data_IF_802614469688
#
_entry.id   IF_802614469688
#
_cell.length_a   1.000
_cell.length_b   1.000
_cell.length_c   1.000
_cell.angle_alpha   90.00
_cell.angle_beta   90.00
_cell.angle_gamma   90.00
#
_symmetry.space_group_name_H-M   'P 1'
#
loop_
_entity.id
_entity.type
_entity.pdbx_description
1 polymer ?
#
# COMPACT_ATOMS: atom_id res chain seq x y z
N UNK A 1 -12.21 -0.42 16.74
CA UNK A 1 -11.44 -1.33 17.48
C UNK A 1 -12.06 -2.59 16.52
N UNK A 2 -13.52 -3.14 16.89
CA UNK A 2 -14.16 -4.15 16.09
C UNK A 2 -13.78 -3.86 14.34
N UNK A 3 -13.53 -2.81 13.87
CA UNK A 3 -13.15 -2.70 12.56
C UNK A 3 -11.61 -3.19 11.90
N UNK A 4 -10.95 -2.47 13.22
CA UNK A 4 -9.47 -3.18 13.02
C UNK A 4 -9.46 -4.63 13.49
N UNK A 5 -9.75 -5.44 14.07
CA UNK A 5 -10.24 -6.50 14.49
C UNK A 5 -10.77 -7.40 13.14
N UNK A 6 -11.74 -7.13 12.69
CA UNK A 6 -12.56 -7.59 11.30
C UNK A 6 -11.06 -7.47 10.24
N UNK A 7 -10.87 -6.51 10.11
CA UNK A 7 -9.51 -6.09 9.17
C UNK A 7 -8.37 -7.21 8.78
N UNK A 8 -7.71 -7.40 9.97
CA UNK A 8 -6.69 -8.43 10.26
C UNK A 8 -7.22 -10.22 10.23
N UNK A 9 -8.25 -10.19 10.43
CA UNK A 9 -9.29 -11.69 10.12
C UNK A 9 -9.54 -11.72 8.84
N UNK A 10 -9.63 -10.61 8.52
CA UNK A 10 -10.15 -11.00 6.85
C UNK A 10 -8.42 -11.34 6.11
N UNK A 11 -7.67 -10.52 6.39
CA UNK A 11 -6.10 -10.58 5.96
C UNK A 11 -5.35 -11.78 6.13
N UNK A 12 -5.93 -12.41 7.16
CA UNK A 12 -5.21 -14.52 7.91
C UNK A 12 -6.16 -14.79 6.68
N UNK A 13 -7.84 -14.84 6.56
CA UNK A 13 -8.23 -15.72 5.93
C UNK A 13 -8.64 -15.23 4.12
N UNK A 14 -7.08 -14.89 3.51
CA UNK A 14 -7.10 -14.95 2.37
C UNK A 14 -7.87 -15.63 1.40
N UNK A 15 -8.76 -15.19 0.61
CA UNK A 15 -9.60 -15.73 -0.70
C UNK A 15 -8.45 -16.60 -1.44
N UNK A 16 -9.24 -17.65 -1.90
CA UNK A 16 -8.23 -18.57 -2.93
C UNK A 16 -7.51 -17.57 -4.35
N UNK A 17 -8.34 -16.40 -4.62
CA UNK A 17 -7.58 -15.45 -5.72
C UNK A 17 -6.95 -14.78 -5.09
N UNK A 18 -6.42 -14.52 -3.30
CA UNK A 18 -5.55 -13.63 -3.26
C UNK A 18 -4.37 -13.98 -2.51
N UNK A 19 -4.44 -15.59 -2.42
CA UNK A 19 -3.50 -16.31 -1.96
C UNK A 19 -2.93 -16.52 -3.93
N UNK A 20 -3.02 -16.86 -4.58
CA UNK A 20 -2.64 -16.82 -5.79
C UNK A 20 -1.92 -15.78 -5.89
N UNK A 21 -2.74 -14.54 -6.42
CA UNK A 21 -2.11 -13.08 -5.99
C UNK A 21 -0.77 -12.81 -5.53
N UNK A 22 -0.91 -13.12 -4.51
CA UNK A 22 -0.03 -12.89 -3.69
C UNK A 22 1.73 -14.07 -3.94
N UNK A 23 0.99 -15.11 -4.28
CA UNK A 23 2.36 -15.91 -5.07
C UNK A 23 2.45 -15.79 -6.34
N UNK A 24 2.08 -14.65 -7.31
CA UNK A 24 1.82 -14.26 -8.84
C UNK A 24 2.98 -13.38 -8.06
N UNK A 25 2.68 -12.15 -7.01
CA UNK A 25 3.56 -10.89 -6.93
C UNK A 25 4.79 -11.14 -6.37
N UNK A 26 5.28 -12.77 -5.72
CA UNK A 26 6.10 -12.74 -4.93
C UNK A 26 6.78 -13.99 -6.20
N UNK A 27 6.91 -14.55 -7.57
CA UNK A 27 7.05 -15.21 -8.56
C UNK A 27 7.37 -13.75 -9.25
N UNK A 28 6.69 -12.44 -9.77
CA UNK A 28 6.83 -11.43 -10.51
C UNK A 28 8.36 -10.84 -10.27
N UNK A 29 8.15 -10.58 -8.53
CA UNK A 29 8.95 -9.53 -8.10
C UNK A 29 10.00 -10.40 -7.17
N UNK A 30 10.57 -11.54 -7.41
CA UNK A 30 11.55 -11.89 -7.00
C UNK A 30 12.28 -11.59 -6.18
N UNK A 31 13.52 -10.36 -7.09
CA UNK A 31 14.31 -9.80 -6.84
C UNK A 31 13.95 -8.22 -6.44
N UNK A 32 12.95 -7.69 -6.07
CA UNK A 32 12.79 -6.65 -5.30
C UNK A 32 13.01 -6.86 -4.09
N UNK A 33 13.81 -5.75 -3.59
CA UNK A 33 13.80 -5.61 -2.24
C UNK A 33 12.81 -5.06 -1.33
N UNK A 34 11.84 -5.88 -0.74
CA UNK A 34 11.00 -5.05 0.21
C UNK A 34 11.06 -4.04 1.00
N UNK A 35 12.61 -4.15 1.96
CA UNK A 35 12.73 -3.38 3.19
C UNK A 35 11.82 -3.74 3.81
N UNK A 36 11.43 -2.81 4.92
CA UNK A 36 10.40 -3.31 5.68
C UNK A 36 8.74 -2.73 5.16
N UNK A 37 9.01 -2.67 4.00
CA UNK A 37 7.34 -2.84 3.63
C UNK A 37 6.61 -4.36 2.84
N UNK A 38 5.54 -4.43 3.64
CA UNK A 38 4.82 -5.70 3.62
C UNK A 38 3.52 -5.70 2.59
N UNK A 39 3.45 -6.27 1.45
CA UNK A 39 1.94 -6.78 0.83
C UNK A 39 2.00 -7.84 1.15
N UNK A 40 0.39 -7.97 1.43
CA UNK A 40 -0.14 -8.94 2.08
C UNK A 40 -1.09 -9.36 0.83
N UNK A 41 -1.88 -10.73 1.33
CA UNK A 41 -2.55 -11.19 -0.36
C UNK A 41 -3.43 -10.60 -0.86
N UNK A 42 -4.33 -9.40 -0.12
CA UNK A 42 -5.11 -8.26 -0.61
C UNK A 42 -4.68 -7.17 -1.23
N UNK A 43 -3.56 -6.96 -0.89
CA UNK A 43 -2.92 -5.69 -1.72
C UNK A 43 -2.14 -5.70 -2.74
N UNK A 44 -1.12 -7.46 -2.61
CA UNK A 44 -0.97 -7.90 -3.67
C UNK A 44 -1.83 -8.38 -5.13
N UNK A 45 -3.16 -8.61 -4.44
CA UNK A 45 -4.28 -9.07 -5.61
C UNK A 45 -4.43 -7.69 -6.15
N UNK A 46 -5.02 -6.34 -5.74
CA UNK A 46 -5.30 -5.40 -6.15
C UNK A 46 -3.82 -4.77 -6.77
N UNK A 47 -2.87 -5.11 -6.76
CA UNK A 47 -1.70 -4.13 -7.59
C UNK A 47 -1.65 -5.11 -9.12
N UNK A 48 -2.06 -6.42 -8.74
CA UNK A 48 -1.54 -7.21 -10.06
C UNK A 48 -2.66 -6.90 -10.99
N UNK A 49 -4.16 -6.60 -9.71
CA UNK A 49 -4.74 -6.35 -10.81
C UNK A 49 -5.44 -5.30 -11.90
N UNK A 50 -4.58 -4.21 -11.22
CA UNK A 50 -4.67 -2.36 -11.41
C UNK A 50 -3.30 -2.22 -11.95
N UNK A 51 -2.03 -2.97 -12.23
CA UNK A 51 -0.68 -2.68 -12.23
C UNK A 51 -0.14 -3.55 -13.11
N UNK A 52 -0.50 -3.99 -13.77
CA UNK A 52 -0.19 -5.90 -14.22
C UNK A 52 1.56 -5.30 -15.06
N UNK A 53 1.45 -3.97 -15.55
CA UNK A 53 2.55 -3.64 -16.47
C UNK A 53 3.67 -2.51 -15.58
N UNK A 54 3.67 -2.52 -14.33
CA UNK A 54 4.67 -1.71 -13.99
C UNK A 54 5.94 -2.84 -13.58
N UNK A 55 6.83 -1.79 -14.16
CA UNK A 55 8.42 -2.16 -14.01
C UNK A 55 9.10 -2.31 -12.96
N UNK A 56 9.59 -3.66 -12.45
CA UNK A 56 10.31 -3.95 -11.33
C UNK A 56 11.40 -2.60 -10.61
N UNK A 57 11.87 -1.67 -11.34
CA UNK A 57 12.59 -0.68 -10.83
C UNK A 57 12.10 0.47 -10.02
N UNK A 58 10.76 0.62 -11.13
CA UNK A 58 9.67 1.68 -10.26
C UNK A 58 9.36 1.35 -9.46
N UNK A 59 8.69 0.33 -9.28
CA UNK A 59 8.43 -0.45 -7.85
C UNK A 59 9.31 -0.16 -6.78
N UNK A 60 10.74 -0.29 -6.71
CA UNK A 60 11.82 -0.68 -6.45
C UNK A 60 11.98 0.58 -6.18
N UNK A 61 12.39 1.83 -6.46
CA UNK A 61 12.06 3.26 -6.19
C UNK A 61 11.31 4.03 -5.40
N UNK A 62 9.36 2.78 -5.45
CA UNK A 62 8.54 3.75 -4.99
C UNK A 62 8.46 2.53 -3.56
N UNK A 63 9.33 1.40 -3.47
CA UNK A 63 9.27 0.64 -2.12
C UNK A 63 10.89 1.69 -0.96
N UNK A 64 11.80 1.86 -2.06
CA UNK A 64 12.88 2.37 -1.34
C UNK A 64 12.25 4.10 -0.75
N UNK A 65 11.68 4.64 -1.45
CA UNK A 65 11.36 5.98 -1.03
C UNK A 65 10.20 6.04 0.32
N UNK A 66 9.11 4.81 -0.26
CA UNK A 66 8.23 4.76 1.34
C UNK A 66 9.03 4.57 2.67
N UNK A 67 10.19 3.71 2.55
CA UNK A 67 10.77 3.42 3.88
C UNK A 67 11.61 3.87 4.20
N UNK A 68 11.64 5.40 3.49
CA UNK A 68 12.70 6.39 3.71
C UNK A 68 11.65 7.45 4.25
N UNK A 69 10.81 7.41 4.53
CA UNK A 69 9.42 8.65 4.73
C UNK A 69 9.12 8.73 6.40
N UNK A 70 9.43 9.41 6.89
CA UNK A 70 9.07 9.75 8.12
C UNK A 70 7.55 9.74 8.51
N UNK A 71 7.06 8.32 9.22
CA UNK A 71 5.79 8.01 9.51
C UNK A 71 5.83 7.70 11.38
N UNK A 72 4.72 8.44 11.70
CA UNK A 72 4.60 7.58 12.98
C UNK A 72 3.86 6.19 13.33
N UNK A 73 4.00 5.41 14.16
CA UNK A 73 3.24 4.21 14.34
C UNK A 73 1.76 4.68 14.67
N UNK A 74 0.85 3.39 13.94
CA UNK A 74 -0.43 3.26 14.13
C UNK A 74 -1.31 4.23 13.66
N UNK A 75 -0.75 5.04 12.82
CA UNK A 75 -1.15 6.13 11.95
C UNK A 75 -1.19 5.70 10.40
N UNK A 76 -2.36 6.33 9.53
CA UNK A 76 -2.82 5.89 8.26
C UNK A 76 -1.93 6.99 7.46
N UNK A 77 -1.51 6.52 6.12
CA UNK A 77 -0.83 7.69 5.33
C UNK A 77 -1.16 7.27 3.83
N UNK A 78 -1.52 8.13 2.92
CA UNK A 78 -1.42 7.85 1.71
C UNK A 78 -0.19 8.68 1.15
N UNK A 79 0.14 7.38 0.10
CA UNK A 79 1.31 7.74 -0.70
C UNK A 79 1.45 7.62 -1.72
N UNK A 80 1.32 8.51 -2.85
CA UNK A 80 1.12 8.80 -4.17
C UNK A 80 2.60 8.82 -5.13
N UNK A 81 2.54 7.66 -5.47
CA UNK A 81 3.63 7.85 -6.66
C UNK A 81 3.03 8.65 -8.13
N UNK A 82 3.92 9.53 -8.28
CA UNK A 82 3.53 10.14 -9.68
C UNK A 82 3.70 9.73 -10.96
N UNK A 83 4.95 8.87 -10.90
CA UNK A 83 5.76 8.36 -12.03
C UNK A 83 4.72 6.63 -12.17
N UNK A 84 4.32 6.23 -11.61
CA UNK A 84 3.64 5.13 -11.36
C UNK A 84 1.92 5.66 -11.39
N UNK A 85 1.44 6.90 -11.45
CA UNK A 85 0.07 7.27 -10.86
C UNK A 85 -0.59 6.44 -10.21
N UNK A 86 -0.03 6.07 -9.01
CA UNK A 86 -0.45 4.98 -7.84
C UNK A 86 -0.40 5.78 -7.04
N UNK A 87 -1.56 5.56 -5.68
CA UNK A 87 -2.05 5.85 -4.33
C UNK A 87 -2.23 4.46 -3.76
N UNK A 88 -1.30 4.80 -2.61
CA UNK A 88 -1.59 3.25 -1.73
C UNK A 88 -1.74 3.67 -0.67
N UNK A 89 -2.69 3.19 0.32
CA UNK A 89 -2.71 3.33 1.87
C UNK A 89 -1.97 3.06 2.94
N UNK A 90 -1.24 3.31 3.83
CA UNK A 90 -0.22 2.68 4.47
C UNK A 90 -0.52 2.83 6.07
N UNK A 91 -0.15 1.77 6.86
CA UNK A 91 0.09 1.79 8.22
C UNK A 91 1.57 1.24 8.68
N UNK A 92 1.86 2.41 9.33
CA UNK A 92 3.37 2.04 10.32
C UNK A 92 3.22 1.24 11.59
N UNK A 93 3.51 0.23 11.87
CA UNK A 93 3.94 -1.04 12.66
C UNK A 93 4.56 -0.29 13.51
N UNK A 94 4.34 -0.56 15.18
CA UNK A 94 5.40 -0.54 15.92
C UNK A 94 6.58 -1.21 15.75
N UNK A 95 7.28 -2.26 15.25
CA UNK A 95 8.01 -3.27 14.62
C UNK A 95 8.67 -1.87 13.75
N UNK A 96 8.15 -1.59 12.98
CA UNK A 96 8.57 -0.56 12.17
C UNK A 96 8.97 -0.80 10.72
N UNK A 97 7.91 -1.54 10.72
CA UNK A 97 7.03 -2.42 9.56
C UNK A 97 6.03 -1.80 8.87
N UNK A 98 6.24 -1.40 7.80
CA UNK A 98 4.76 -0.55 6.77
C UNK A 98 3.94 -1.37 5.71
N UNK A 99 2.90 -1.59 6.48
CA UNK A 99 1.58 -2.68 5.43
C UNK A 99 1.40 -1.76 4.90
N UNK A 100 1.02 -2.34 3.44
CA UNK A 100 -0.01 -2.05 2.64
C UNK A 100 -1.00 -2.15 2.53
N UNK A 101 -1.94 -1.18 2.91
CA UNK A 101 -3.37 -1.57 3.74
C UNK A 101 -4.47 -1.64 2.08
N UNK A 102 -4.24 -0.99 1.36
CA UNK A 102 -4.96 -1.10 -0.13
C UNK A 102 -4.26 -0.09 -0.80
N UNK A 103 -3.93 -0.90 -2.07
CA UNK A 103 -3.93 -0.37 -3.66
C UNK A 103 -4.74 0.70 -4.18
N UNK A 104 -4.89 1.86 -4.64
CA UNK A 104 -5.76 2.63 -5.09
C UNK A 104 -5.81 1.84 -6.23
N UNK A 105 -7.19 2.54 -7.08
CA UNK A 105 -6.93 2.48 -8.82
C UNK A 105 -6.57 3.82 -9.41
N UNK A 106 -6.31 3.38 -10.17
CA UNK A 106 -4.99 4.24 -10.77
C UNK A 106 -6.14 5.16 -11.91
N UNK A 107 -5.55 6.76 -11.61
CA UNK A 107 -6.55 8.11 -11.77
C UNK A 107 -7.49 7.89 -10.44
N UNK A 108 -7.40 7.71 -9.73
CA UNK A 108 -8.29 8.02 -8.31
C UNK A 108 -7.97 9.50 -8.35
N UNK A 109 -8.78 9.79 -7.96
CA UNK A 109 -8.64 11.60 -7.25
C UNK A 109 -7.93 11.52 -6.22
N UNK A 110 -6.69 13.13 -5.90
CA UNK A 110 -5.79 13.06 -5.45
C UNK A 110 -6.51 13.88 -4.06
N UNK A 111 -6.08 14.37 -2.86
CA UNK A 111 -6.26 15.00 -2.20
C UNK A 111 -5.79 16.70 -2.72
N UNK A 112 -6.69 17.61 -2.67
CA UNK A 112 -6.62 18.87 -3.29
C UNK A 112 -5.49 19.57 -2.07
N UNK A 113 -5.48 19.52 -0.73
CA UNK A 113 -4.84 20.45 -0.14
C UNK A 113 -4.49 19.20 1.06
N UNK A 114 -3.17 19.53 1.58
CA UNK A 114 -2.54 19.43 2.52
C UNK A 114 -3.10 19.56 4.01
N UNK A 115 -3.84 20.15 4.07
CA UNK A 115 -4.87 20.49 5.33
C UNK A 115 -5.91 20.01 5.64
N UNK A 116 -6.58 19.19 5.10
CA UNK A 116 -8.20 18.55 4.67
C UNK A 116 -8.07 17.42 5.40
N UNK A 117 -8.94 16.94 6.40
CA UNK A 117 -8.67 15.65 6.80
C UNK A 117 -9.52 14.50 5.97
N UNK A 118 -8.41 14.19 5.44
CA UNK A 118 -8.98 12.81 4.49
C UNK A 118 -9.53 11.77 4.85
N UNK A 119 -10.19 11.80 4.41
CA UNK A 119 -10.80 9.77 4.60
C UNK A 119 -11.17 9.20 3.16
N UNK A 120 -10.30 8.25 3.06
CA UNK A 120 -9.82 7.58 2.01
C UNK A 120 -10.40 6.14 2.00
N UNK A 121 -11.69 5.38 0.65
CA UNK A 121 -12.10 4.05 1.58
C UNK A 121 -12.43 3.86 2.58
N UNK A 122 -12.86 4.95 3.56
CA UNK A 122 -13.71 4.75 4.92
C UNK A 122 -12.21 4.76 6.40
N UNK A 123 -10.90 4.98 5.38
CA UNK A 123 -9.83 5.19 6.32
C UNK A 123 -9.44 6.49 6.41
N UNK A 124 -9.05 6.82 7.98
CA UNK A 124 -8.95 8.33 8.25
C UNK A 124 -7.43 8.50 7.66
N UNK A 125 -6.66 9.45 6.99
CA UNK A 125 -5.40 9.52 7.01
C UNK A 125 -4.89 10.94 7.62
N UNK A 126 -3.83 10.20 8.41
CA UNK A 126 -3.29 11.40 9.01
C UNK A 126 -2.20 12.07 8.34
N UNK A 127 -1.72 11.72 7.48
CA UNK A 127 -0.74 12.97 6.18
C UNK A 127 -0.88 12.26 4.52
N UNK A 128 -0.97 13.46 3.93
CA UNK A 128 -0.57 12.72 2.47
C UNK A 128 0.82 12.88 1.84
N UNK A 129 1.45 11.88 1.97
CA UNK A 129 2.92 12.06 0.98
C UNK A 129 2.60 12.14 -0.64
N UNK A 130 3.31 12.72 -1.55
CA UNK A 130 3.26 13.08 -2.92
C UNK A 130 4.77 12.95 -3.15
N UNK A 131 5.13 11.51 -3.91
CA UNK A 131 6.70 11.14 -4.33
C UNK A 131 6.59 11.09 -6.11
N UNK A 132 7.51 10.77 -6.18
CA UNK A 132 8.02 11.20 -7.77
C UNK A 132 7.00 9.97 -8.56
#
# INVERSE_FOLDING_TARGET
MKTFRKFLSEQREASPEEATAKKEFDAKFKTLNRRNVVFNPHSCHQFLDRYKNVNQRRLQYFVDTVSNLDMESKKYYLVFSKSLEMGMILNKHDSGKIFVITVLPKGKKQPKTDTEMMIVEGIKIFEYFEIE
#
